data_IF_767326816632
#
_entry.id   IF_767326816632
#
_cell.length_a   1.000
_cell.length_b   1.000
_cell.length_c   1.000
_cell.angle_alpha   90.00
_cell.angle_beta   90.00
_cell.angle_gamma   90.00
#
_symmetry.space_group_name_H-M   'P 1'
#
loop_
_entity.id
_entity.type
_entity.pdbx_description
1 polymer ?
#
# COMPACT_ATOMS: atom_id res chain seq x y z
N UNK A 1 21.06 4.78 -24.16
CA UNK A 1 22.01 5.53 -24.98
C UNK A 1 21.54 7.37 -25.54
N UNK A 2 20.62 7.80 -25.80
CA UNK A 2 20.22 9.08 -26.16
C UNK A 2 19.25 9.90 -25.29
N UNK A 3 20.16 10.27 -24.05
CA UNK A 3 19.42 11.17 -23.51
C UNK A 3 18.57 12.43 -24.54
N UNK A 4 17.15 12.55 -24.12
CA UNK A 4 16.74 13.46 -25.16
C UNK A 4 17.44 15.04 -25.03
N UNK A 5 17.44 15.00 -26.41
CA UNK A 5 18.14 15.91 -27.24
C UNK A 5 18.16 17.23 -26.19
N UNK A 6 17.28 17.53 -25.25
CA UNK A 6 17.04 18.97 -24.56
C UNK A 6 17.05 17.84 -23.16
N UNK A 7 18.55 18.30 -22.57
CA UNK A 7 18.97 18.01 -21.40
C UNK A 7 18.07 18.80 -20.01
N UNK A 8 16.74 18.43 -19.80
CA UNK A 8 15.79 19.53 -19.18
C UNK A 8 15.87 19.19 -17.41
N UNK A 9 16.49 17.79 -17.26
CA UNK A 9 16.92 17.34 -16.30
C UNK A 9 18.07 17.59 -15.40
N UNK A 10 19.15 18.34 -15.96
CA UNK A 10 20.58 18.99 -15.54
C UNK A 10 20.76 20.03 -15.88
N UNK A 11 19.68 20.93 -17.41
CA UNK A 11 19.82 22.15 -17.43
C UNK A 11 21.75 22.40 -18.28
N UNK A 12 22.58 21.47 -18.43
CA UNK A 12 23.60 22.01 -19.09
C UNK A 12 23.48 20.70 -19.85
N UNK A 13 23.76 21.43 -21.21
CA UNK A 13 23.72 20.95 -22.64
C UNK A 13 25.52 21.12 -22.97
N UNK A 14 26.22 20.14 -23.46
CA UNK A 14 27.35 20.16 -23.99
C UNK A 14 27.42 20.69 -25.61
N UNK A 15 28.16 21.36 -26.22
CA UNK A 15 28.15 22.64 -27.57
C UNK A 15 28.88 21.19 -28.70
N UNK A 16 29.48 20.09 -28.00
CA UNK A 16 30.00 18.71 -28.99
C UNK A 16 28.73 17.91 -28.44
N UNK A 17 28.25 17.16 -29.75
CA UNK A 17 27.50 15.97 -29.63
C UNK A 17 28.05 14.97 -28.67
N UNK A 18 29.43 14.73 -29.81
CA UNK A 18 30.12 13.18 -29.63
C UNK A 18 30.44 13.43 -27.65
N UNK A 19 31.11 14.59 -27.01
CA UNK A 19 31.02 14.27 -25.48
C UNK A 19 29.71 14.49 -24.43
N UNK A 20 28.60 15.05 -24.79
CA UNK A 20 27.78 15.01 -24.49
C UNK A 20 27.06 13.71 -24.40
N UNK A 21 27.01 12.69 -25.34
CA UNK A 21 26.50 11.43 -25.66
C UNK A 21 27.56 10.17 -24.35
N UNK A 22 28.39 11.10 -23.75
CA UNK A 22 28.76 9.69 -22.90
C UNK A 22 28.68 10.66 -21.59
N UNK A 23 28.15 11.89 -21.29
CA UNK A 23 28.50 12.66 -19.99
C UNK A 23 27.55 12.10 -19.12
N UNK A 24 27.79 11.39 -17.92
CA UNK A 24 27.00 11.08 -16.76
C UNK A 24 27.12 12.02 -15.32
N UNK A 25 25.63 12.92 -15.39
CA UNK A 25 25.78 13.80 -14.25
C UNK A 25 24.82 13.31 -13.25
N UNK A 26 24.68 11.94 -13.09
CA UNK A 26 24.30 11.66 -11.87
C UNK A 26 24.22 10.24 -11.60
N UNK A 27 24.75 9.72 -10.39
CA UNK A 27 24.86 8.25 -10.26
C UNK A 27 23.42 7.49 -10.52
N UNK A 28 23.00 6.35 -11.01
CA UNK A 28 22.03 6.06 -11.27
C UNK A 28 21.81 4.00 -11.67
N UNK A 29 20.96 3.34 -11.49
CA UNK A 29 21.00 1.54 -11.64
C UNK A 29 21.05 1.67 -13.10
N UNK A 30 21.37 2.24 -14.18
CA UNK A 30 20.64 2.40 -15.79
C UNK A 30 19.96 1.26 -15.87
N UNK A 31 18.38 1.58 -14.99
CA UNK A 31 17.29 1.10 -15.82
C UNK A 31 16.51 1.73 -16.85
N UNK A 32 15.95 0.82 -17.65
CA UNK A 32 15.98 1.35 -18.72
C UNK A 32 14.13 0.74 -19.28
N UNK A 33 13.27 1.31 -19.28
CA UNK A 33 11.69 1.03 -19.69
C UNK A 33 12.18 0.54 -21.45
N UNK A 34 11.88 -0.40 -21.21
CA UNK A 34 11.49 -0.87 -22.94
C UNK A 34 9.96 -0.36 -23.55
N UNK A 35 10.11 -0.27 -24.63
CA UNK A 35 9.06 0.77 -25.56
C UNK A 35 7.90 -0.05 -25.21
N UNK A 36 7.76 -1.08 -25.59
CA UNK A 36 6.18 -2.06 -25.11
C UNK A 36 5.84 -1.47 -23.80
N UNK A 37 6.40 -1.46 -22.69
CA UNK A 37 5.89 -0.64 -21.25
C UNK A 37 5.60 0.38 -21.54
N UNK A 38 6.38 1.72 -22.54
CA UNK A 38 5.44 2.76 -22.75
C UNK A 38 3.96 2.82 -23.55
N UNK A 39 3.90 1.73 -24.50
CA UNK A 39 2.78 1.87 -25.24
C UNK A 39 1.52 1.16 -23.91
N UNK A 40 2.06 0.21 -23.73
CA UNK A 40 1.29 -0.30 -22.76
C UNK A 40 0.77 1.07 -21.67
N UNK A 41 1.79 1.21 -20.94
CA UNK A 41 1.56 2.69 -20.36
C UNK A 41 0.20 3.86 -20.69
N UNK A 42 0.49 4.22 -21.71
CA UNK A 42 -0.32 5.03 -22.69
C UNK A 42 -1.44 4.84 -22.85
N UNK A 43 -2.34 3.32 -22.89
CA UNK A 43 -3.55 2.76 -22.56
C UNK A 43 -3.89 2.95 -21.08
N UNK A 44 -3.00 2.42 -20.38
CA UNK A 44 -3.39 2.17 -18.79
C UNK A 44 -3.64 3.83 -18.52
N UNK A 45 -2.90 4.66 -18.72
CA UNK A 45 -3.11 6.33 -18.50
C UNK A 45 -4.40 6.33 -18.69
N UNK A 46 -4.95 6.06 -19.99
CA UNK A 46 -6.11 6.68 -20.10
C UNK A 46 -7.50 6.06 -19.40
N UNK A 47 -7.11 5.21 -19.04
CA UNK A 47 -8.00 4.49 -17.88
C UNK A 47 -7.95 4.92 -15.76
N UNK A 48 -6.91 5.40 -16.08
CA UNK A 48 -6.40 5.78 -14.28
C UNK A 48 -7.45 6.71 -13.65
N UNK A 49 -8.18 7.62 -14.17
CA UNK A 49 -9.19 8.52 -13.75
C UNK A 49 -10.22 7.68 -13.22
N UNK A 50 -10.69 6.44 -13.77
CA UNK A 50 -12.27 5.77 -13.63
C UNK A 50 -10.90 4.80 -12.22
N UNK A 51 -9.89 4.59 -12.53
CA UNK A 51 -9.31 3.50 -11.41
C UNK A 51 -9.04 4.35 -10.25
N UNK A 52 -9.08 5.54 -10.00
CA UNK A 52 -8.85 6.22 -8.90
C UNK A 52 -10.33 6.46 -8.28
N UNK A 53 -11.52 7.07 -9.30
CA UNK A 53 -12.60 7.04 -8.83
C UNK A 53 -12.94 6.01 -8.21
N UNK A 54 -13.27 4.72 -8.88
CA UNK A 54 -13.65 3.34 -7.94
C UNK A 54 -12.70 3.07 -7.07
N UNK A 55 -11.60 3.37 -7.18
CA UNK A 55 -11.25 2.83 -5.22
C UNK A 55 -11.24 3.94 -4.32
N UNK A 56 -11.75 4.95 -4.69
CA UNK A 56 -12.23 6.28 -4.15
C UNK A 56 -13.28 5.73 -3.30
N UNK A 57 -14.50 5.42 -4.05
CA UNK A 57 -15.74 4.64 -4.00
C UNK A 57 -15.85 3.80 -3.15
N UNK A 58 -14.82 2.49 -3.00
CA UNK A 58 -14.79 1.87 -2.25
C UNK A 58 -14.35 1.96 -0.98
N UNK A 59 -13.40 2.85 -0.98
CA UNK A 59 -12.85 3.70 0.38
C UNK A 59 -13.51 4.58 1.51
N UNK A 60 -14.41 5.24 0.43
CA UNK A 60 -15.48 5.66 1.76
C UNK A 60 -16.54 4.50 1.96
N UNK A 61 -17.05 3.97 0.60
CA UNK A 61 -17.57 2.63 1.47
C UNK A 61 -17.04 1.79 2.79
N UNK A 62 -15.81 1.41 2.51
CA UNK A 62 -14.51 0.57 3.73
C UNK A 62 -14.88 1.75 4.86
N UNK A 63 -14.94 3.38 4.94
CA UNK A 63 -14.51 3.64 6.25
C UNK A 63 -16.14 3.97 7.17
N UNK A 64 -17.18 4.10 6.03
CA UNK A 64 -18.84 4.14 6.38
C UNK A 64 -18.79 2.44 7.24
N UNK A 65 -18.15 1.67 6.73
CA UNK A 65 -18.46 0.40 7.26
C UNK A 65 -17.84 0.01 8.90
N UNK A 66 -16.30 0.56 8.46
CA UNK A 66 -15.68 0.37 10.08
C UNK A 66 -15.17 1.79 10.74
N UNK A 67 -15.25 2.98 10.09
CA UNK A 67 -14.76 3.89 11.13
C UNK A 67 -14.97 4.29 12.54
N UNK A 68 -16.09 3.66 13.02
CA UNK A 68 -16.75 3.28 14.42
C UNK A 68 -16.98 2.18 15.02
N UNK A 69 -16.11 1.15 14.32
CA UNK A 69 -16.08 -0.53 14.72
C UNK A 69 -15.12 -0.50 16.19
N UNK A 70 -16.29 -1.23 16.71
CA UNK A 70 -15.87 -1.37 18.58
C UNK A 70 -14.73 -1.84 18.57
N UNK A 71 -14.14 -2.56 18.17
CA UNK A 71 -12.58 -3.84 18.32
C UNK A 71 -11.62 -3.75 16.88
N UNK A 72 -12.00 -3.21 15.68
CA UNK A 72 -11.58 -2.86 14.62
C UNK A 72 -10.95 -1.57 14.69
N UNK A 73 -9.91 -0.84 14.33
CA UNK A 73 -9.65 0.72 14.01
C UNK A 73 -9.12 0.29 12.78
N UNK A 74 -9.04 1.56 11.85
CA UNK A 74 -8.73 1.56 10.18
C UNK A 74 -7.96 2.29 10.04
N UNK A 75 -7.35 2.78 8.95
CA UNK A 75 -6.23 4.27 8.50
C UNK A 75 -6.75 5.30 8.74
N UNK A 76 -6.61 6.25 9.04
CA UNK A 76 -7.04 7.84 8.81
C UNK A 76 -6.34 8.26 7.59
N UNK A 77 -7.97 8.55 6.36
CA UNK A 77 -7.48 9.20 5.49
C UNK A 77 -6.80 10.95 5.52
N UNK A 78 -5.94 11.24 5.29
CA UNK A 78 -5.12 12.06 5.07
C UNK A 78 -4.60 12.61 3.83
N UNK A 79 -5.87 13.65 3.11
CA UNK A 79 -5.72 14.03 1.43
C UNK A 79 -6.92 13.73 1.30
N UNK A 80 -5.99 13.42 0.10
CA UNK A 80 -7.09 12.51 -0.95
C UNK A 80 -6.18 10.96 -1.98
N UNK A 81 -6.24 10.06 -0.84
CA UNK A 81 -5.73 8.94 -1.43
C UNK A 81 -6.77 8.47 -2.23
N UNK A 82 -6.22 7.40 -3.22
CA UNK A 82 -6.40 6.38 -3.92
C UNK A 82 -6.64 5.00 -3.47
N UNK A 83 -6.41 4.84 -2.26
CA UNK A 83 -6.52 3.76 -0.85
C UNK A 83 -5.83 2.73 -1.58
N UNK A 84 -4.65 2.54 -1.42
CA UNK A 84 -3.57 1.17 -1.88
C UNK A 84 -4.85 0.22 -1.43
N UNK A 85 -5.17 -0.03 -0.75
CA UNK A 85 -5.94 -1.30 0.27
C UNK A 85 -6.34 -0.58 1.72
N UNK A 86 -6.94 -1.28 2.30
CA UNK A 86 -7.71 -0.98 3.77
C UNK A 86 -6.89 -2.03 4.75
N UNK A 87 -6.36 -1.18 5.81
CA UNK A 87 -5.90 -1.57 6.83
C UNK A 87 -6.78 -1.59 7.96
N UNK A 88 -6.48 -3.00 8.65
CA UNK A 88 -7.77 -3.16 9.82
C UNK A 88 -6.85 -3.40 10.98
N UNK A 89 -6.93 -3.04 11.74
CA UNK A 89 -6.11 -3.01 13.25
C UNK A 89 -6.85 -3.34 14.79
N UNK A 90 -6.55 -4.49 15.12
CA UNK A 90 -7.40 -5.02 16.18
C UNK A 90 -7.22 -4.49 17.58
N UNK A 91 -7.67 -3.59 18.15
CA UNK A 91 -8.15 -2.99 19.42
C UNK A 91 -8.19 -3.71 20.61
N UNK A 92 -7.41 -3.50 21.75
CA UNK A 92 -6.29 -3.84 22.81
C UNK A 92 -8.13 -5.08 23.44
N UNK A 93 -9.31 -4.36 23.66
CA UNK A 93 -10.72 -4.92 24.02
C UNK A 93 -10.92 -5.52 22.89
N UNK A 94 -10.38 -6.29 22.02
CA UNK A 94 -10.88 -7.49 21.55
C UNK A 94 -11.22 -8.28 21.76
N UNK A 95 -12.05 -9.25 22.02
CA UNK A 95 -11.39 -10.96 22.47
C UNK A 95 -10.87 -11.71 21.52
N UNK A 96 -10.84 -11.55 20.14
CA UNK A 96 -9.84 -12.43 19.80
C UNK A 96 -8.44 -12.00 19.20
N UNK A 97 -7.84 -12.71 18.49
CA UNK A 97 -6.41 -11.83 17.86
C UNK A 97 -6.36 -11.90 16.48
N UNK A 98 -5.25 -11.38 15.99
CA UNK A 98 -5.30 -11.39 14.62
C UNK A 98 -5.05 -13.20 13.87
N UNK A 99 -4.63 -13.60 14.36
CA UNK A 99 -4.37 -14.99 13.93
C UNK A 99 -6.16 -15.47 13.69
N UNK A 100 -6.43 -15.56 14.49
CA UNK A 100 -7.93 -16.45 14.47
C UNK A 100 -8.82 -15.36 13.27
N UNK A 101 -8.64 -13.91 13.61
CA UNK A 101 -9.13 -13.15 12.08
C UNK A 101 -9.03 -13.58 11.41
N UNK A 102 -7.79 -13.47 10.44
CA UNK A 102 -6.95 -14.27 9.62
C UNK A 102 -8.11 -15.85 9.28
N UNK A 103 -7.60 -16.78 10.12
CA UNK A 103 -8.03 -18.03 9.87
C UNK A 103 -9.31 -17.66 9.11
N UNK A 104 -10.31 -16.76 10.21
CA UNK A 104 -12.04 -16.88 9.66
C UNK A 104 -12.20 -16.05 8.52
N UNK A 105 -11.45 -14.94 7.97
CA UNK A 105 -11.26 -14.44 6.39
C UNK A 105 -10.94 -15.21 5.41
N UNK A 106 -9.93 -16.07 6.12
CA UNK A 106 -9.41 -16.98 4.54
C UNK A 106 -10.53 -18.22 4.78
N UNK A 107 -10.90 -18.42 5.60
CA UNK A 107 -12.34 -19.43 5.72
C UNK A 107 -13.25 -19.11 4.66
N UNK A 108 -13.61 -17.93 4.96
CA UNK A 108 -14.65 -16.84 3.88
C UNK A 108 -13.78 -16.63 2.83
N UNK A 109 -12.89 -16.80 2.50
CA UNK A 109 -12.45 -16.51 1.24
C UNK A 109 -11.81 -14.36 0.50
N UNK A 110 -12.05 -14.49 1.51
CA UNK A 110 -11.11 -12.93 2.15
C UNK A 110 -9.61 -13.51 2.23
N UNK A 111 -9.01 -12.75 1.04
CA UNK A 111 -7.60 -12.66 1.20
C UNK A 111 -7.09 -11.30 2.07
N UNK A 112 -6.09 -11.90 2.61
CA UNK A 112 -5.32 -10.70 3.98
C UNK A 112 -3.83 -11.04 3.93
N UNK A 113 -3.33 -10.04 3.91
CA UNK A 113 -1.77 -9.75 4.44
C UNK A 113 -1.58 -9.02 5.41
N UNK A 114 -0.06 -9.46 6.06
CA UNK A 114 0.21 -8.14 6.76
C UNK A 114 0.51 -7.31 6.72
N UNK A 115 0.65 -5.74 7.39
CA UNK A 115 0.62 -4.67 6.94
C UNK A 115 1.87 -4.65 6.83
N UNK A 116 2.31 -4.45 4.93
CA UNK A 116 3.52 -4.85 4.36
C UNK A 116 4.67 -5.01 5.21
N UNK A 117 5.99 -4.39 5.84
CA UNK A 117 6.46 -4.86 6.28
C UNK A 117 6.80 -4.77 7.99
N UNK A 118 5.12 -4.33 8.57
CA UNK A 118 5.46 -4.25 9.62
C UNK A 118 6.34 -3.55 10.17
N UNK A 119 6.59 -3.58 11.40
CA UNK A 119 7.39 -3.31 12.25
C UNK A 119 8.80 -3.86 11.49
N UNK A 120 9.88 -2.76 11.23
CA UNK A 120 11.22 -2.72 10.39
C UNK A 120 11.94 -3.43 11.42
N UNK A 121 12.27 -3.25 12.22
CA UNK A 121 13.23 -3.98 13.41
C UNK A 121 13.21 -4.92 13.57
N UNK A 122 11.50 -5.75 13.13
CA UNK A 122 12.14 -7.17 13.62
C UNK A 122 12.53 -8.06 12.25
N UNK A 123 12.84 -7.29 11.41
CA UNK A 123 13.16 -7.74 9.72
C UNK A 123 14.55 -8.32 9.83
N UNK A 124 14.67 -9.54 9.41
CA UNK A 124 15.88 -10.08 9.70
C UNK A 124 17.23 -9.27 8.66
N UNK A 125 16.72 -8.51 7.67
CA UNK A 125 17.41 -7.89 6.89
C UNK A 125 18.46 -6.75 7.43
N UNK A 126 18.22 -6.50 8.63
CA UNK A 126 18.60 -5.11 8.99
C UNK A 126 19.90 -5.40 9.68
N UNK A 127 20.37 -6.94 9.97
CA UNK A 127 21.17 -7.17 10.06
C UNK A 127 22.57 -6.85 9.42
N UNK A 128 22.37 -6.67 8.04
CA UNK A 128 23.37 -6.22 7.15
C UNK A 128 23.34 -4.46 7.27
N UNK A 129 22.73 -3.95 7.76
CA UNK A 129 22.78 -2.28 7.87
C UNK A 129 23.29 -1.88 8.88
N UNK A 130 24.33 -0.56 8.81
CA UNK A 130 23.98 0.20 10.14
C UNK A 130 22.97 1.25 10.53
N UNK A 131 22.21 1.07 11.26
CA UNK A 131 21.19 2.02 11.42
C UNK A 131 20.85 2.61 13.06
N UNK A 132 20.01 3.54 13.44
CA UNK A 132 19.60 4.12 14.23
C UNK A 132 18.71 3.91 14.41
N UNK A 133 17.85 3.75 15.92
CA UNK A 133 16.39 3.59 16.05
C UNK A 133 16.13 5.29 16.75
N UNK A 134 15.67 6.12 16.14
CA UNK A 134 14.98 7.23 17.04
C UNK A 134 13.59 6.85 17.22
N UNK A 135 13.78 7.39 18.52
CA UNK A 135 12.30 7.36 19.23
C UNK A 135 12.08 6.43 19.64
N UNK A 136 10.61 6.13 20.22
CA UNK A 136 9.80 4.58 20.37
C UNK A 136 8.44 4.44 19.34
N UNK A 137 8.96 3.29 18.91
CA UNK A 137 8.64 2.56 18.46
C UNK A 137 7.27 1.62 18.55
N UNK A 138 6.75 2.33 19.63
CA UNK A 138 5.02 1.12 20.43
C UNK A 138 3.99 0.99 19.16
N UNK A 139 3.77 1.98 18.44
CA UNK A 139 2.95 2.13 17.14
C UNK A 139 3.43 1.22 16.64
N UNK A 140 4.26 1.10 15.90
CA UNK A 140 4.75 -0.16 14.77
C UNK A 140 4.53 -1.19 15.34
N UNK A 141 5.34 -1.30 16.59
CA UNK A 141 5.15 -3.17 16.58
C UNK A 141 3.64 -3.09 17.19
N UNK A 142 2.70 -2.42 17.95
CA UNK A 142 1.55 -2.58 18.24
C UNK A 142 0.70 -3.05 16.92
N UNK A 143 1.13 -2.42 15.27
CA UNK A 143 0.13 -2.36 14.18
C UNK A 143 0.79 -4.01 13.38
N UNK A 144 2.26 -3.86 13.83
CA UNK A 144 2.83 -5.26 13.24
C UNK A 144 2.35 -6.63 13.88
N UNK A 145 1.91 -6.65 14.86
CA UNK A 145 1.08 -7.36 15.82
C UNK A 145 -0.46 -7.71 15.61
N UNK A 146 -0.91 -6.67 15.62
CA UNK A 146 -2.57 -6.39 15.09
C UNK A 146 -2.84 -6.17 14.33
N UNK A 147 -2.23 -6.06 12.98
CA UNK A 147 -2.42 -5.09 12.20
C UNK A 147 -2.80 -6.25 10.60
N UNK A 148 -3.52 -5.97 9.90
CA UNK A 148 -3.75 -6.63 8.67
C UNK A 148 -4.33 -6.09 7.91
N UNK A 149 -4.29 -6.48 6.27
CA UNK A 149 -4.36 -5.59 5.15
C UNK A 149 -5.31 -6.70 4.05
N UNK A 150 -5.78 -5.47 3.77
CA UNK A 150 -7.28 -6.29 2.45
C UNK A 150 -6.51 -5.12 1.76
N UNK A 151 -6.77 -5.93 0.14
CA UNK A 151 -6.81 -5.51 -1.24
C UNK A 151 -8.13 -4.24 -1.51
N UNK A 152 -7.57 -3.46 -2.24
CA UNK A 152 -8.69 -2.78 -2.86
C UNK A 152 -8.34 -2.68 -4.30
N UNK A 153 -9.22 -2.57 -5.36
CA UNK A 153 -9.25 -2.94 -6.77
C UNK A 153 -10.43 -1.82 -7.13
N UNK A 154 -10.09 -1.88 -8.52
CA UNK A 154 -10.92 -0.56 -9.84
C UNK A 154 -12.32 -0.83 -10.03
N UNK A 155 -12.85 -1.71 -9.44
CA UNK A 155 -14.02 -2.90 -9.40
C UNK A 155 -14.35 -2.68 -8.19
N UNK A 156 -16.08 -2.38 -8.18
CA UNK A 156 -16.82 -2.23 -7.14
C UNK A 156 -16.59 -3.46 -6.13
N UNK A 157 -16.20 -3.31 -4.80
CA UNK A 157 -15.93 -3.87 -3.82
C UNK A 157 -16.86 -3.36 -3.00
N UNK A 158 -18.36 -3.10 -3.18
CA UNK A 158 -19.49 -2.82 -1.71
C UNK A 158 -19.79 -3.84 -1.22
N UNK A 159 -19.70 -4.78 -1.85
CA UNK A 159 -20.88 -6.59 -1.47
C UNK A 159 -19.39 -7.23 -0.67
N UNK A 160 -18.09 -7.04 -1.25
CA UNK A 160 -17.09 -7.87 -0.32
C UNK A 160 -16.15 -6.76 0.92
N UNK A 161 -16.53 -5.26 0.70
CA UNK A 161 -16.45 -5.18 2.03
C UNK A 161 -17.59 -5.10 3.25
N UNK A 162 -18.66 -4.98 2.45
CA UNK A 162 -20.02 -5.52 3.45
C UNK A 162 -19.92 -6.82 4.24
N UNK A 163 -19.39 -7.66 3.79
CA UNK A 163 -19.02 -9.45 3.69
C UNK A 163 -18.28 -9.58 4.83
N UNK A 164 -17.17 -8.92 4.06
CA UNK A 164 -16.23 -8.55 5.56
C UNK A 164 -16.58 -8.41 6.68
N UNK A 165 -17.21 -7.35 6.53
CA UNK A 165 -17.87 -6.55 8.11
C UNK A 165 -18.64 -7.69 8.88
N UNK A 166 -19.85 -8.29 8.00
CA UNK A 166 -20.27 -9.14 8.70
C UNK A 166 -19.24 -10.36 9.14
N UNK A 167 -18.54 -10.90 9.01
CA UNK A 167 -17.77 -11.72 8.96
C UNK A 167 -16.92 -11.37 10.54
N UNK A 168 -16.48 -10.22 10.49
CA UNK A 168 -16.17 -9.90 11.77
C UNK A 168 -16.80 -9.56 12.89
N UNK A 169 -18.08 -9.04 12.37
CA UNK A 169 -19.00 -8.96 13.21
C UNK A 169 -19.47 -10.45 14.24
N UNK A 170 -19.73 -11.58 13.24
CA UNK A 170 -19.90 -12.43 13.62
C UNK A 170 -19.06 -13.00 14.52
N UNK A 171 -17.66 -13.28 14.23
CA UNK A 171 -16.31 -13.77 15.14
C UNK A 171 -16.20 -12.67 16.39
N UNK A 172 -16.57 -11.47 16.34
CA UNK A 172 -16.99 -11.06 17.84
C UNK A 172 -17.97 -11.27 18.62
N UNK A 173 -19.38 -12.17 18.10
CA UNK A 173 -20.31 -12.82 18.95
C UNK A 173 -20.18 -13.76 19.24
N UNK A 174 -18.84 -14.49 18.51
CA UNK A 174 -18.63 -16.14 19.01
C UNK A 174 -17.91 -15.92 19.95
N UNK A 175 -16.57 -14.77 20.11
CA UNK A 175 -16.00 -14.81 21.08
C UNK A 175 -16.19 -13.85 22.14
N UNK A 176 -17.76 -14.05 22.92
CA UNK A 176 -18.15 -13.30 23.74
C UNK A 176 -18.71 -14.13 24.64
#
# INVERSE_FOLDING_TARGET
RNLPKNNKVTGVKLDDPFEESFKFVLPGFNLRPIEMSGAIGLEQLKKLPGFVSQRRANGEHFQACFKDHPVIQIQQEIGESSWFGFSLVIKENATFNRRQLVEVLQAEGIECRPIVSGNFLTNEALKFFDYEVAGHVKNAEYIDRNGLFLGNHQIDLTAEITHTLAVINQLCAEAT
#
